data_IF_263382432797
#
_entry.id   IF_263382432797
#
_cell.length_a   1.000
_cell.length_b   1.000
_cell.length_c   1.000
_cell.angle_alpha   90.00
_cell.angle_beta   90.00
_cell.angle_gamma   90.00
#
_symmetry.space_group_name_H-M   'P 1'
#
loop_
_entity.id
_entity.type
_entity.pdbx_description
1 polymer ?
#
# COMPACT_ATOMS: atom_id res chain seq x y z
N UNK A 1 -10.51 -8.39 -1.69
CA UNK A 1 -9.92 -7.17 -0.95
C UNK A 1 -8.12 -6.69 -1.33
N UNK A 2 -8.12 -6.33 -2.41
CA UNK A 2 -6.80 -6.19 -3.22
C UNK A 2 -6.53 -4.65 -2.63
N UNK A 3 -5.67 -4.86 -2.13
CA UNK A 3 -4.71 -3.22 -1.82
C UNK A 3 -4.41 -2.92 -2.53
N UNK A 4 -5.18 -2.12 -3.04
CA UNK A 4 -5.10 -0.51 -4.55
C UNK A 4 -5.54 0.30 -3.18
N UNK A 5 -4.42 0.93 -2.77
CA UNK A 5 -4.37 2.53 -2.98
C UNK A 5 -3.52 3.03 -3.75
N UNK A 6 -4.62 4.08 -4.58
CA UNK A 6 -3.99 5.15 -5.65
C UNK A 6 -5.55 5.84 -5.18
N UNK A 7 -5.35 6.37 -4.41
CA UNK A 7 -5.81 7.90 -3.89
C UNK A 7 -5.47 8.40 -3.24
N UNK A 8 -4.59 9.93 -4.09
CA UNK A 8 -4.39 10.89 -3.55
C UNK A 8 -4.92 12.16 -4.45
N UNK A 9 -5.64 12.41 -3.49
CA UNK A 9 -6.59 13.46 -4.03
C UNK A 9 -5.89 14.89 -2.81
N UNK A 10 -5.83 15.85 -3.43
CA UNK A 10 -4.83 17.01 -2.73
C UNK A 10 -5.79 18.09 -1.82
N UNK A 11 -7.43 16.86 -1.35
CA UNK A 11 -8.11 17.56 -1.08
C UNK A 11 -7.52 17.63 0.84
N UNK A 12 -7.87 18.88 1.29
CA UNK A 12 -7.15 18.91 2.64
C UNK A 12 -8.40 18.88 3.45
N UNK A 13 -8.36 17.77 4.08
CA UNK A 13 -8.90 18.16 5.52
C UNK A 13 -8.62 18.84 6.56
N UNK A 14 -7.90 20.43 6.30
CA UNK A 14 -7.96 20.96 7.37
C UNK A 14 -9.11 21.47 7.43
N UNK A 15 -10.14 21.27 8.60
CA UNK A 15 -11.31 21.74 9.23
C UNK A 15 -10.37 22.77 10.21
N UNK A 16 -9.99 24.04 9.81
CA UNK A 16 -9.95 25.11 10.54
C UNK A 16 -11.17 25.85 10.44
N UNK A 17 -12.26 26.10 11.78
CA UNK A 17 -13.44 27.01 12.06
C UNK A 17 -12.80 28.59 11.21
N UNK A 18 -13.65 28.97 10.52
CA UNK A 18 -13.02 30.70 10.32
C UNK A 18 -14.40 30.99 9.76
N UNK A 19 -15.59 31.75 10.73
CA UNK A 19 -16.46 32.02 9.71
C UNK A 19 -16.07 33.58 9.18
N UNK A 20 -16.26 34.14 8.16
CA UNK A 20 -15.67 35.38 7.41
C UNK A 20 -16.43 35.84 6.07
N UNK A 21 -17.65 36.31 5.87
CA UNK A 21 -18.68 36.63 4.72
C UNK A 21 -17.71 37.59 3.84
N UNK A 22 -18.43 37.42 2.63
CA UNK A 22 -18.32 38.15 1.55
C UNK A 22 -17.07 38.45 0.66
N UNK A 23 -16.85 38.53 -0.46
CA UNK A 23 -17.29 39.62 -1.77
C UNK A 23 -16.71 38.90 -2.90
N UNK A 24 -17.85 39.13 -3.86
CA UNK A 24 -17.00 38.42 -5.23
C UNK A 24 -16.36 39.46 -6.40
N UNK A 25 -15.74 38.89 -7.27
CA UNK A 25 -15.10 39.24 -7.93
C UNK A 25 -14.99 38.48 -9.52
N UNK A 26 -15.83 38.76 -10.49
CA UNK A 26 -15.60 38.48 -11.74
C UNK A 26 -14.34 38.71 -12.56
N UNK A 27 -13.34 37.72 -13.63
CA UNK A 27 -12.94 38.34 -14.35
C UNK A 27 -12.92 37.21 -15.46
N UNK A 28 -12.96 37.53 -16.86
CA UNK A 28 -12.90 36.77 -18.04
C UNK A 28 -11.36 37.26 -18.21
N UNK A 29 -10.79 36.39 -18.71
CA UNK A 29 -10.16 36.30 -20.38
C UNK A 29 -10.16 35.29 -20.77
N UNK A 30 -10.78 35.35 -22.25
CA UNK A 30 -10.44 34.56 -23.71
C UNK A 30 -9.04 35.08 -24.14
N UNK A 31 -8.71 34.63 -25.25
CA UNK A 31 -7.21 34.32 -26.12
C UNK A 31 -6.74 33.23 -26.38
N UNK A 32 -7.45 32.77 -27.70
CA UNK A 32 -6.90 32.26 -28.90
C UNK A 32 -5.48 31.56 -29.26
N UNK A 33 -5.03 30.78 -29.76
CA UNK A 33 -5.29 30.13 -30.90
C UNK A 33 -4.11 29.06 -31.54
N UNK A 34 -4.50 28.37 -32.72
CA UNK A 34 -3.81 28.01 -33.88
C UNK A 34 -3.36 26.50 -33.18
N UNK A 35 -4.39 25.66 -34.37
CA UNK A 35 -3.79 24.73 -35.26
C UNK A 35 -2.65 23.69 -35.33
N UNK A 36 -2.81 22.66 -35.45
CA UNK A 36 -1.99 21.24 -36.07
C UNK A 36 -1.38 20.90 -37.08
N UNK A 37 -0.90 20.59 -37.27
CA UNK A 37 -1.54 19.41 -37.86
C UNK A 37 -0.66 17.27 -37.40
N UNK A 38 -1.70 16.59 -37.90
CA UNK A 38 -1.74 15.41 -37.73
C UNK A 38 -0.87 14.37 -38.52
N UNK A 39 0.36 13.62 -38.12
CA UNK A 39 0.94 12.64 -39.29
C UNK A 39 0.70 11.40 -39.23
N UNK A 40 -0.28 10.61 -39.76
CA UNK A 40 -0.12 9.05 -40.21
C UNK A 40 0.82 8.51 -40.80
N UNK A 41 1.17 7.63 -40.28
CA UNK A 41 2.28 6.35 -41.18
C UNK A 41 2.57 5.02 -40.57
N UNK A 42 0.85 4.14 -40.64
CA UNK A 42 1.39 2.62 -40.79
C UNK A 42 2.25 2.15 -41.23
N UNK A 43 3.74 1.39 -41.11
CA UNK A 43 4.26 0.70 -41.94
C UNK A 43 4.53 -0.44 -41.11
N UNK A 44 3.96 -1.72 -41.77
CA UNK A 44 4.05 -3.25 -40.99
C UNK A 44 5.63 -3.64 -41.76
N UNK A 45 6.08 -4.57 -40.63
CA UNK A 45 6.92 -5.55 -41.20
C UNK A 45 7.12 -6.91 -40.02
N UNK A 46 6.62 -7.77 -40.91
CA UNK A 46 6.93 -9.47 -39.86
C UNK A 46 8.40 -9.69 -40.54
N UNK A 47 8.84 -10.49 -39.71
CA UNK A 47 9.71 -11.50 -39.86
C UNK A 47 9.94 -12.49 -38.62
N UNK A 48 9.48 -13.48 -39.36
CA UNK A 48 9.60 -14.52 -38.62
C UNK A 48 10.79 -15.53 -38.79
N UNK A 49 11.54 -16.17 -37.30
CA UNK A 49 12.59 -17.39 -37.60
C UNK A 49 11.89 -18.15 -37.06
N UNK A 50 11.46 -19.57 -37.27
CA UNK A 50 11.19 -20.81 -36.81
C UNK A 50 12.53 -21.58 -36.55
N UNK A 51 12.30 -21.66 -35.04
CA UNK A 51 13.50 -22.86 -34.31
C UNK A 51 12.55 -24.15 -33.54
N UNK A 52 12.41 -25.03 -34.06
CA UNK A 52 11.77 -26.55 -33.19
C UNK A 52 12.61 -26.74 -32.46
N UNK A 53 12.53 -27.20 -31.20
CA UNK A 53 11.31 -27.85 -30.50
C UNK A 53 11.80 -29.44 -29.40
N UNK A 54 11.61 -28.39 -28.27
CA UNK A 54 12.01 -29.72 -27.33
C UNK A 54 10.83 -29.47 -25.84
N UNK A 55 10.47 -30.17 -25.59
CA UNK A 55 9.15 -30.24 -25.49
C UNK A 55 9.51 -31.42 -24.34
N UNK A 56 9.57 -30.86 -22.28
CA UNK A 56 9.36 -31.44 -21.52
C UNK A 56 9.54 -30.49 -20.16
N UNK A 57 8.40 -30.31 -19.31
CA UNK A 57 8.07 -29.07 -18.51
C UNK A 57 6.71 -28.90 -18.58
N UNK A 58 5.57 -29.19 -18.28
CA UNK A 58 4.20 -28.82 -18.42
C UNK A 58 3.84 -27.96 -17.11
N UNK A 59 4.27 -26.45 -17.81
CA UNK A 59 4.05 -25.09 -17.22
C UNK A 59 2.73 -25.02 -16.87
N UNK A 60 2.14 -25.30 -15.46
CA UNK A 60 0.83 -25.14 -15.22
C UNK A 60 1.19 -23.06 -15.03
N UNK A 61 0.62 -22.56 -16.22
CA UNK A 61 0.39 -21.57 -16.54
C UNK A 61 -0.89 -20.73 -15.57
N UNK A 62 -0.75 -20.38 -14.49
CA UNK A 62 -1.64 -20.53 -13.74
C UNK A 62 -1.98 -19.08 -14.26
N UNK A 63 -3.19 -18.95 -14.82
CA UNK A 63 -4.45 -18.29 -15.30
C UNK A 63 -4.48 -16.83 -14.07
N UNK A 64 -3.95 -15.91 -14.36
CA UNK A 64 -4.56 -14.69 -13.29
C UNK A 64 -6.56 -15.01 -13.44
N UNK A 65 -6.78 -15.87 -12.47
CA UNK A 65 -8.33 -16.49 -12.29
C UNK A 65 -8.33 -15.64 -10.75
N UNK A 66 -9.22 -14.17 -11.08
CA UNK A 66 -9.82 -13.62 -10.12
C UNK A 66 -10.43 -14.72 -8.92
N UNK A 67 -9.94 -14.99 -7.80
CA UNK A 67 -10.08 -16.08 -6.91
C UNK A 67 -10.43 -15.34 -5.77
N UNK A 68 -10.89 -14.11 -5.81
CA UNK A 68 -11.76 -13.41 -4.69
C UNK A 68 -13.11 -13.48 -4.52
N UNK A 69 -13.62 -14.04 -5.56
CA UNK A 69 -15.28 -13.66 -5.38
C UNK A 69 -15.88 -14.57 -4.55
N UNK A 70 -15.44 -15.46 -3.53
CA UNK A 70 -16.50 -16.70 -3.07
C UNK A 70 -16.73 -16.23 -1.74
N UNK A 71 -17.19 -15.06 -1.39
CA UNK A 71 -17.57 -14.60 0.24
C UNK A 71 -18.31 -13.40 -0.28
N UNK A 72 -19.43 -13.66 0.25
CA UNK A 72 -20.65 -12.53 -0.09
C UNK A 72 -19.88 -10.87 0.89
N UNK A 73 -19.90 -10.39 0.31
CA UNK A 73 -18.89 -9.07 0.57
C UNK A 73 -19.90 -9.02 1.90
N UNK A 74 -21.34 -8.70 1.70
CA UNK A 74 -21.84 -8.56 3.11
C UNK A 74 -21.85 -9.33 4.15
N UNK A 75 -21.28 -10.54 4.00
CA UNK A 75 -20.86 -11.83 4.74
C UNK A 75 -19.28 -11.54 5.99
N UNK A 76 -18.38 -10.34 4.83
CA UNK A 76 -17.20 -10.52 5.12
C UNK A 76 -17.50 -9.04 6.27
N UNK A 77 -18.27 -8.29 5.56
CA UNK A 77 -18.63 -6.57 6.74
C UNK A 77 -18.91 -7.14 7.97
N UNK A 78 -19.68 -8.25 8.19
CA UNK A 78 -20.58 -8.99 9.10
C UNK A 78 -19.63 -9.32 10.17
N UNK A 79 -18.00 -9.83 9.92
CA UNK A 79 -17.73 -10.80 10.70
C UNK A 79 -16.94 -9.79 11.72
N UNK A 80 -17.44 -10.71 12.89
CA UNK A 80 -17.08 -9.71 14.30
C UNK A 80 -15.27 -9.02 13.76
N UNK A 81 -14.32 -10.19 13.39
CA UNK A 81 -12.89 -10.19 13.38
C UNK A 81 -12.49 -8.87 12.52
N UNK A 82 -13.44 -8.64 11.20
CA UNK A 82 -13.56 -7.76 10.19
C UNK A 82 -13.54 -6.45 10.83
N UNK A 83 -14.63 -6.78 11.89
CA UNK A 83 -15.15 -5.01 12.47
C UNK A 83 -14.03 -4.57 13.16
N UNK A 84 -13.88 -5.70 14.08
CA UNK A 84 -12.88 -5.54 15.42
C UNK A 84 -11.20 -4.67 14.33
N UNK A 85 -11.05 -5.29 13.42
CA UNK A 85 -9.69 -5.02 12.24
C UNK A 85 -9.36 -3.53 12.24
N UNK A 86 -11.13 -3.39 11.68
CA UNK A 86 -11.47 -1.76 11.23
C UNK A 86 -11.29 -1.07 12.27
N UNK A 87 -11.88 -1.11 13.73
CA UNK A 87 -11.90 -0.05 14.56
C UNK A 87 -10.60 -0.74 15.41
N UNK A 88 -9.64 -1.17 15.37
CA UNK A 88 -8.54 -1.95 16.20
C UNK A 88 -7.38 -0.61 16.04
N UNK A 89 -7.63 0.24 14.70
CA UNK A 89 -6.83 1.69 14.47
C UNK A 89 -7.24 2.51 15.02
N UNK A 90 -7.84 2.70 16.63
CA UNK A 90 -8.95 3.95 17.10
C UNK A 90 -7.26 4.93 17.70
N UNK A 91 -7.45 5.89 17.43
CA UNK A 91 -6.85 6.88 18.20
C UNK A 91 -7.57 6.42 19.78
N UNK A 92 -6.93 7.35 20.94
CA UNK A 92 -7.03 7.28 22.35
C UNK A 92 -8.66 8.25 22.42
N UNK A 93 -8.70 9.14 21.15
CA UNK A 93 -9.70 9.82 21.67
C UNK A 93 -11.15 9.36 21.21
N UNK A 94 -11.69 9.65 21.79
CA UNK A 94 -13.25 8.86 22.16
C UNK A 94 -14.04 9.51 20.55
N UNK A 95 -14.03 11.04 20.53
CA UNK A 95 -14.24 11.40 19.46
C UNK A 95 -14.12 10.97 18.06
N UNK A 96 -12.99 10.63 17.55
CA UNK A 96 -12.32 9.81 16.67
C UNK A 96 -13.02 8.54 16.69
N UNK A 97 -12.85 7.77 17.73
CA UNK A 97 -13.26 6.44 18.12
C UNK A 97 -14.78 6.53 17.58
N UNK A 98 -16.01 7.07 18.05
CA UNK A 98 -16.88 7.85 17.83
C UNK A 98 -17.56 7.81 16.90
N UNK A 99 -16.89 8.62 15.57
CA UNK A 99 -16.67 8.56 14.30
C UNK A 99 -16.66 8.04 13.22
N UNK A 100 -15.34 6.74 13.37
CA UNK A 100 -15.20 5.60 13.18
C UNK A 100 -16.40 4.50 13.13
N UNK A 101 -16.77 4.03 14.52
CA UNK A 101 -17.80 3.42 14.34
C UNK A 101 -19.22 3.96 13.76
N UNK A 102 -19.32 5.20 13.58
CA UNK A 102 -20.64 5.28 12.99
C UNK A 102 -20.41 5.13 11.96
N UNK A 103 -19.11 5.70 10.56
CA UNK A 103 -18.48 4.97 9.65
C UNK A 103 -18.77 3.72 9.14
N UNK A 104 -18.23 2.79 10.17
CA UNK A 104 -18.38 1.41 10.31
C UNK A 104 -19.98 0.55 10.03
N UNK A 105 -20.99 1.30 11.21
CA UNK A 105 -22.55 1.16 10.88
C UNK A 105 -22.79 1.67 10.04
N UNK A 106 -22.47 2.67 9.21
CA UNK A 106 -22.89 3.10 7.57
C UNK A 106 -22.70 1.70 6.40
N UNK A 107 -21.14 1.33 6.69
CA UNK A 107 -20.68 0.21 6.05
C UNK A 107 -21.42 -0.79 6.07
N UNK A 108 -21.71 -1.63 6.87
CA UNK A 108 -22.91 -2.37 7.56
C UNK A 108 -23.94 -2.16 6.21
N UNK A 109 -24.68 -0.68 6.50
CA UNK A 109 -26.10 -0.68 6.23
C UNK A 109 -25.81 -0.50 4.90
N UNK A 110 -24.60 0.18 4.24
CA UNK A 110 -24.68 0.05 2.98
C UNK A 110 -24.20 -1.40 1.99
N UNK A 111 -23.46 -2.05 2.69
CA UNK A 111 -23.12 -3.46 2.37
C UNK A 111 -24.52 -4.37 1.86
N UNK A 112 -25.78 -3.68 2.53
CA UNK A 112 -27.04 -4.42 2.66
C UNK A 112 -28.15 -4.02 2.26
N UNK A 113 -27.63 -2.52 1.81
CA UNK A 113 -28.89 -1.42 0.74
C UNK A 113 -28.52 -2.12 -0.53
N UNK A 114 -30.05 -2.29 -0.99
CA UNK A 114 -30.15 -2.62 -2.61
C UNK A 114 -30.07 -1.39 -3.92
N UNK A 115 -29.08 -1.80 -5.06
CA UNK A 115 -28.79 -0.53 -5.86
C UNK A 115 -30.19 0.00 -6.04
N UNK A 116 -31.53 -1.14 -5.70
CA UNK A 116 -32.81 -0.53 -6.37
C UNK A 116 -33.55 -1.43 -6.55
N UNK A 117 -35.03 -1.21 -6.15
CA UNK A 117 -36.15 -2.47 -6.00
C UNK A 117 -35.65 -4.02 -6.30
N UNK A 118 -35.35 -5.11 -5.74
CA UNK A 118 -34.92 -6.30 -5.52
C UNK A 118 -36.26 -6.80 -7.04
N UNK A 119 -37.62 -6.27 -7.11
CA UNK A 119 -38.12 -7.02 -8.16
C UNK A 119 -38.15 -6.63 -9.30
N UNK A 120 -36.38 -5.70 -9.41
CA UNK A 120 -36.49 -5.21 -11.03
C UNK A 120 -35.11 -5.91 -11.23
N UNK A 121 -34.50 -6.72 -10.32
CA UNK A 121 -33.63 -8.17 -11.16
C UNK A 121 -32.09 -7.72 -10.54
N UNK A 122 -31.37 -7.03 -9.70
CA UNK A 122 -30.46 -7.09 -9.28
C UNK A 122 -30.34 -7.56 -7.53
N UNK A 123 -29.28 -8.39 -7.22
CA UNK A 123 -29.28 -8.38 -5.73
C UNK A 123 -27.74 -8.02 -5.38
N UNK A 124 -27.41 -6.69 -6.36
CA UNK A 124 -26.29 -6.03 -5.58
C UNK A 124 -26.69 -4.63 -4.79
N UNK A 125 -25.64 -5.16 -4.06
CA UNK A 125 -25.70 -3.56 -2.79
C UNK A 125 -25.36 -2.35 -3.51
N UNK A 126 -25.52 -1.29 -2.62
CA UNK A 126 -24.81 -0.15 -3.14
C UNK A 126 -23.44 0.50 -2.56
N UNK A 127 -22.69 -0.70 -1.32
CA UNK A 127 -21.37 -0.42 -1.40
C UNK A 127 -20.61 -1.72 -2.63
N UNK A 128 -21.07 -2.91 -2.29
CA UNK A 128 -20.70 -3.61 -3.72
C UNK A 128 -20.49 -2.83 -5.18
N UNK A 129 -21.71 -2.42 -5.65
CA UNK A 129 -21.33 -1.59 -6.60
C UNK A 129 -20.34 -0.17 -6.99
N UNK A 130 -20.38 0.15 -5.40
CA UNK A 130 -19.71 1.52 -5.36
C UNK A 130 -18.02 1.01 -5.39
N UNK A 131 -17.85 -0.31 -4.71
CA UNK A 131 -16.57 -0.74 -4.88
C UNK A 131 -15.83 -1.61 -6.20
N UNK A 132 -16.69 -2.00 -7.22
CA UNK A 132 -16.74 -2.53 -8.46
C UNK A 132 -15.95 -1.29 -9.15
N UNK A 133 -17.36 0.10 -9.30
CA UNK A 133 -16.61 0.59 -9.78
C UNK A 133 -14.91 1.40 -9.48
N UNK A 134 -14.91 1.70 -8.42
CA UNK A 134 -13.64 2.33 -7.90
C UNK A 134 -12.86 1.40 -8.17
N UNK A 135 -13.00 -0.24 -8.34
CA UNK A 135 -11.65 -0.73 -8.68
C UNK A 135 -11.43 -1.48 -10.20
N UNK A 136 -12.42 -1.05 -11.01
CA UNK A 136 -12.48 -0.68 -12.33
C UNK A 136 -11.85 0.65 -12.55
N UNK A 137 -12.01 1.49 -12.04
CA UNK A 137 -11.34 3.02 -12.25
C UNK A 137 -9.50 2.88 -11.72
N UNK A 138 -9.23 2.10 -10.54
CA UNK A 138 -7.84 1.89 -9.98
C UNK A 138 -7.63 0.93 -11.54
N UNK A 139 -7.86 -0.43 -11.67
CA UNK A 139 -7.04 -1.02 -12.56
C UNK A 139 -7.13 -0.74 -14.35
N UNK A 140 -7.97 -0.20 -14.40
CA UNK A 140 -8.24 0.56 -15.93
C UNK A 140 -7.60 2.26 -16.04
N UNK A 141 -7.25 2.88 -14.66
CA UNK A 141 -6.62 3.91 -14.88
C UNK A 141 -7.76 5.10 -15.03
N UNK A 142 -9.07 4.60 -15.03
CA UNK A 142 -10.05 6.37 -15.38
C UNK A 142 -9.48 7.53 -14.58
N UNK A 143 -9.78 8.43 -15.18
CA UNK A 143 -9.57 9.54 -14.17
C UNK A 143 -10.79 9.93 -14.04
N UNK A 144 -10.92 10.77 -12.66
CA UNK A 144 -11.83 11.21 -12.01
C UNK A 144 -12.64 11.93 -12.52
N UNK A 145 -12.46 12.73 -13.43
CA UNK A 145 -13.58 13.28 -14.17
C UNK A 145 -14.45 12.53 -15.09
N UNK A 146 -13.76 11.26 -15.78
CA UNK A 146 -14.56 10.28 -16.49
C UNK A 146 -15.76 9.42 -15.40
N UNK A 147 -15.04 9.43 -14.18
CA UNK A 147 -16.08 8.05 -13.07
C UNK A 147 -17.31 9.26 -12.92
N UNK A 148 -17.16 10.41 -12.20
CA UNK A 148 -17.92 11.18 -12.38
C UNK A 148 -19.37 11.08 -13.16
N UNK A 149 -18.65 11.45 -14.39
CA UNK A 149 -19.27 11.74 -15.44
C UNK A 149 -20.46 10.38 -15.30
N UNK A 150 -19.95 9.36 -15.37
CA UNK A 150 -20.16 7.56 -15.42
C UNK A 150 -21.18 7.44 -14.04
N UNK A 151 -21.16 8.04 -13.23
CA UNK A 151 -21.56 7.88 -12.14
C UNK A 151 -22.92 9.05 -12.30
N UNK A 152 -22.72 10.17 -12.76
CA UNK A 152 -23.85 11.17 -13.19
C UNK A 152 -24.77 10.31 -14.21
N UNK A 153 -23.98 9.50 -15.42
CA UNK A 153 -25.01 8.85 -15.79
C UNK A 153 -25.65 7.82 -15.62
N UNK A 154 -25.20 6.82 -14.86
CA UNK A 154 -25.71 5.88 -14.39
C UNK A 154 -26.66 5.98 -13.09
N UNK A 155 -26.60 6.84 -12.74
CA UNK A 155 -27.49 7.97 -11.85
C UNK A 155 -29.21 8.06 -12.37
N UNK A 156 -29.22 8.69 -13.09
CA UNK A 156 -30.12 8.78 -14.35
C UNK A 156 -30.83 7.74 -15.10
N UNK A 157 -29.90 6.97 -15.45
CA UNK A 157 -30.87 5.68 -16.02
C UNK A 157 -30.98 4.56 -15.67
N UNK A 158 -30.41 4.49 -14.32
CA UNK A 158 -30.86 3.53 -13.26
C UNK A 158 -32.34 3.80 -12.72
N UNK A 159 -33.58 3.03 -12.75
CA UNK A 159 -34.42 2.77 -11.72
C UNK A 159 -34.31 4.14 -10.87
N UNK A 160 -35.75 4.86 -10.94
CA UNK A 160 -36.18 5.77 -9.89
C UNK A 160 -36.13 5.30 -8.41
N UNK A 161 -35.43 6.16 -7.74
CA UNK A 161 -35.33 5.93 -6.68
C UNK A 161 -34.15 5.20 -5.89
N UNK A 162 -33.13 4.82 -7.11
CA UNK A 162 -32.30 3.77 -6.91
C UNK A 162 -30.75 4.51 -5.85
N UNK A 163 -30.20 3.47 -4.83
CA UNK A 163 -29.23 4.30 -4.20
C UNK A 163 -27.55 3.94 -4.64
N UNK A 164 -27.55 4.34 -6.47
CA UNK A 164 -26.37 4.27 -6.81
C UNK A 164 -25.65 5.84 -5.95
N UNK A 165 -24.16 5.75 -6.25
CA UNK A 165 -23.50 6.80 -5.80
C UNK A 165 -23.46 7.86 -7.21
N UNK A 166 -24.11 9.21 -6.97
CA UNK A 166 -24.01 10.21 -7.96
C UNK A 166 -22.65 11.04 -8.38
N UNK A 167 -21.32 10.65 -7.94
CA UNK A 167 -20.65 11.09 -7.90
C UNK A 167 -19.04 9.98 -7.32
N UNK A 168 -17.59 10.26 -7.84
CA UNK A 168 -16.58 9.64 -7.20
C UNK A 168 -16.23 9.93 -5.70
N UNK A 169 -16.91 11.45 -5.46
CA UNK A 169 -16.41 11.92 -3.85
C UNK A 169 -17.86 10.77 -2.84
N UNK A 170 -18.95 10.50 -3.46
CA UNK A 170 -19.89 9.82 -2.50
C UNK A 170 -19.59 8.10 -2.64
N UNK A 171 -18.90 8.21 -3.73
CA UNK A 171 -18.18 6.54 -3.99
C UNK A 171 -17.20 6.51 -3.01
N UNK A 172 -16.25 7.29 -2.68
CA UNK A 172 -15.31 6.92 -2.01
C UNK A 172 -15.80 7.51 -0.39
N UNK A 173 -16.97 8.14 -0.28
CA UNK A 173 -17.70 8.16 1.47
C UNK A 173 -17.77 6.12 1.53
N UNK A 174 -18.55 5.91 0.54
CA UNK A 174 -19.09 4.94 1.12
C UNK A 174 -17.90 3.48 1.30
N UNK A 175 -16.48 3.60 0.35
CA UNK A 175 -15.92 2.73 0.60
C UNK A 175 -15.00 2.94 1.54
N UNK A 176 -14.50 4.10 2.11
CA UNK A 176 -13.75 5.06 2.76
C UNK A 176 -13.60 4.07 4.41
N UNK A 177 -14.68 3.46 4.85
CA UNK A 177 -14.49 2.59 6.66
C UNK A 177 -13.32 1.18 6.04
N UNK A 178 -13.60 0.88 4.80
CA UNK A 178 -12.53 0.07 4.04
C UNK A 178 -11.32 0.51 4.05
N UNK A 179 -10.72 1.42 3.91
CA UNK A 179 -9.70 2.17 3.43
C UNK A 179 -8.19 2.10 4.43
N UNK A 180 -6.87 2.05 4.44
CA UNK A 180 -6.32 1.67 5.47
C UNK A 180 -5.40 2.98 5.81
N UNK A 181 -5.03 2.71 7.05
CA UNK A 181 -4.57 4.11 7.57
C UNK A 181 -3.39 4.87 6.93
N UNK A 182 -3.48 5.91 6.65
CA UNK A 182 -1.58 6.33 6.40
C UNK A 182 -1.87 7.68 7.21
N UNK A 183 -0.47 8.06 7.72
CA UNK A 183 -0.24 9.29 8.48
C UNK A 183 0.95 9.92 7.85
N UNK A 184 0.59 11.74 7.26
CA UNK A 184 1.02 12.73 7.13
C UNK A 184 1.89 13.66 8.16
N UNK A 185 3.11 13.45 7.54
CA UNK A 185 3.69 14.36 8.73
C UNK A 185 4.81 15.30 8.16
N UNK A 186 5.07 16.58 8.51
CA UNK A 186 5.49 17.44 7.76
C UNK A 186 6.78 17.24 8.23
N UNK A 187 7.78 17.43 7.29
CA UNK A 187 8.99 17.52 7.26
C UNK A 187 9.99 18.93 7.10
N UNK A 188 11.55 18.90 7.11
CA UNK A 188 12.18 20.19 7.02
C UNK A 188 12.65 20.24 5.20
N UNK A 189 12.64 21.00 5.26
CA UNK A 189 12.55 21.32 3.34
C UNK A 189 14.41 20.46 3.08
N UNK A 190 15.06 21.22 4.38
CA UNK A 190 16.36 20.39 3.97
C UNK A 190 16.57 19.19 4.68
N UNK A 191 15.52 18.06 5.07
CA UNK A 191 15.53 16.99 5.75
C UNK A 191 16.17 16.86 7.27
N UNK A 192 16.13 17.62 7.96
CA UNK A 192 16.89 17.84 9.46
C UNK A 192 15.89 17.60 10.44
N UNK A 193 14.51 17.25 10.38
CA UNK A 193 13.60 16.95 11.31
C UNK A 193 12.33 17.05 10.87
N UNK A 194 11.64 15.75 11.04
CA UNK A 194 10.27 15.39 10.94
C UNK A 194 9.58 16.47 12.03
N UNK A 195 8.33 17.20 11.77
CA UNK A 195 7.85 17.71 12.62
C UNK A 195 6.65 17.32 13.23
N UNK A 196 7.11 16.48 14.17
CA UNK A 196 6.07 15.37 15.18
C UNK A 196 7.27 15.46 16.73
N UNK A 197 6.04 14.88 17.78
CA UNK A 197 6.68 14.73 19.00
C UNK A 197 7.17 16.63 19.54
N UNK A 198 8.44 16.32 19.95
CA UNK A 198 8.42 17.48 20.62
C UNK A 198 8.86 19.02 19.65
N UNK A 199 8.97 18.52 18.18
CA UNK A 199 9.01 19.07 17.23
C UNK A 199 7.83 19.67 16.53
N UNK A 200 6.05 19.06 16.82
CA UNK A 200 4.71 19.19 16.76
C UNK A 200 4.48 20.95 16.52
N UNK A 201 5.03 21.66 17.05
CA UNK A 201 4.20 22.50 17.24
C UNK A 201 5.38 24.10 16.62
N UNK A 202 6.41 23.73 16.09
CA UNK A 202 7.67 24.14 15.44
C UNK A 202 7.34 25.00 14.10
N UNK A 203 7.22 25.88 13.83
CA UNK A 203 6.40 27.08 12.26
C UNK A 203 8.28 26.73 11.59
N UNK A 204 9.15 26.72 12.48
CA UNK A 204 10.44 26.90 11.63
C UNK A 204 11.46 25.92 12.18
N UNK A 205 12.58 25.24 10.84
CA UNK A 205 13.25 24.23 11.82
C UNK A 205 14.55 24.65 12.77
N UNK A 206 14.83 24.02 14.20
CA UNK A 206 15.32 24.20 15.31
C UNK A 206 16.77 24.28 14.53
N UNK A 207 17.57 23.31 13.56
CA UNK A 207 18.37 22.92 12.87
C UNK A 207 18.99 24.01 12.01
N UNK A 208 18.42 24.13 10.83
CA UNK A 208 18.84 24.88 10.07
C UNK A 208 17.95 26.36 9.68
N UNK A 209 17.05 27.03 10.44
CA UNK A 209 16.38 27.86 10.04
C UNK A 209 15.45 28.14 8.91
N UNK A 210 14.85 27.14 8.26
CA UNK A 210 14.04 27.37 7.58
C UNK A 210 12.30 26.93 7.53
N UNK A 211 11.89 27.93 7.48
CA UNK A 211 10.45 27.64 7.36
C UNK A 211 9.34 26.41 7.25
N UNK A 212 8.79 25.83 8.04
CA UNK A 212 7.79 24.67 7.84
C UNK A 212 6.98 24.89 6.40
N UNK A 213 6.63 26.24 6.36
CA UNK A 213 5.18 26.69 5.45
C UNK A 213 5.80 27.14 4.32
N UNK A 214 4.97 26.99 3.04
CA UNK A 214 5.05 28.09 2.29
C UNK A 214 5.04 29.52 1.88
N UNK A 215 5.44 30.18 1.67
CA UNK A 215 5.16 31.81 1.67
C UNK A 215 3.41 31.45 0.70
N UNK A 216 2.54 32.25 1.58
CA UNK A 216 1.37 32.47 0.86
C UNK A 216 0.33 32.70 1.88
N UNK A 217 -1.24 32.91 1.66
CA UNK A 217 -1.98 32.91 2.84
C UNK A 217 -2.63 31.97 3.63
N UNK A 218 -2.52 30.62 3.11
CA UNK A 218 -2.76 29.29 3.84
C UNK A 218 -1.49 29.00 4.11
N UNK A 219 -1.90 28.01 5.21
CA UNK A 219 -0.42 27.29 6.02
C UNK A 219 -0.02 25.56 5.26
N UNK A 220 0.51 25.64 4.27
CA UNK A 220 0.98 24.99 3.64
C UNK A 220 2.67 24.60 3.94
N UNK A 221 2.28 22.77 4.28
CA UNK A 221 3.72 22.52 4.27
C UNK A 221 4.31 22.44 2.97
N UNK A 222 5.94 23.11 3.63
CA UNK A 222 7.23 22.71 2.39
C UNK A 222 7.33 21.59 1.64
N UNK A 223 7.60 20.49 2.92
CA UNK A 223 7.96 19.05 2.00
C UNK A 223 6.93 18.09 3.75
N UNK A 224 6.27 17.17 2.63
CA UNK A 224 5.37 16.23 3.47
C UNK A 224 6.33 15.28 3.07
N UNK A 225 5.83 13.48 3.93
CA UNK A 225 6.26 12.51 4.14
C UNK A 225 5.02 11.70 4.50
N UNK A 226 5.00 10.78 3.17
CA UNK A 226 3.31 9.61 3.59
C UNK A 226 4.09 8.86 4.68
N UNK A 227 3.73 8.31 5.68
CA UNK A 227 3.98 7.01 6.32
C UNK A 227 2.29 6.12 6.15
N UNK A 228 2.54 4.69 5.72
CA UNK A 228 1.80 3.75 5.48
C UNK A 228 2.21 2.52 6.29
N UNK A 229 1.51 2.09 7.59
CA UNK A 229 1.29 1.52 8.87
C UNK A 229 1.42 0.09 8.44
N UNK A 230 2.56 -0.55 8.68
CA UNK A 230 2.30 -2.04 7.87
C UNK A 230 1.57 -2.65 8.98
N UNK A 231 1.59 -2.56 10.20
CA UNK A 231 0.29 -3.53 11.19
C UNK A 231 -0.85 -3.52 10.99
N UNK A 232 -1.70 -3.14 10.26
CA UNK A 232 -3.12 -3.02 10.03
C UNK A 232 -3.21 -3.44 8.39
N UNK A 233 -1.96 -3.42 7.45
CA UNK A 233 -1.68 -3.97 6.12
C UNK A 233 -1.33 -5.29 6.45
N UNK A 234 -0.76 -6.19 7.21
CA UNK A 234 0.11 -7.43 7.42
C UNK A 234 -1.41 -8.30 8.23
N UNK A 235 -2.24 -7.77 9.34
CA UNK A 235 -3.24 -8.00 9.61
C UNK A 235 -4.50 -8.23 8.93
N UNK A 236 -4.08 -7.68 7.64
CA UNK A 236 -5.91 -8.47 6.50
C UNK A 236 -5.42 -9.64 5.81
N UNK A 237 -4.51 -10.14 5.63
CA UNK A 237 -3.70 -11.06 5.29
C UNK A 237 -4.17 -12.41 6.11
N UNK A 238 -4.50 -12.05 7.05
CA UNK A 238 -4.89 -13.05 8.22
C UNK A 238 -6.10 -13.41 8.13
N UNK A 239 -7.23 -12.09 7.65
CA UNK A 239 -8.52 -12.55 7.78
C UNK A 239 -9.26 -12.95 6.66
N UNK A 240 -8.70 -13.13 5.41
CA UNK A 240 -9.12 -13.80 4.71
C UNK A 240 -8.72 -15.54 4.79
N UNK A 241 -9.55 -16.84 5.05
CA UNK A 241 -8.79 -17.87 4.81
C UNK A 241 -7.75 -18.35 4.01
N UNK A 242 -7.86 -17.98 2.63
CA UNK A 242 -6.74 -18.15 1.89
C UNK A 242 -5.47 -17.51 1.42
N UNK A 243 -5.27 -16.42 2.15
CA UNK A 243 -4.45 -15.88 2.35
C UNK A 243 -3.64 -16.00 3.56
N UNK A 244 -4.77 -16.66 4.96
CA UNK A 244 -3.65 -16.83 5.43
C UNK A 244 -3.17 -18.41 5.50
N UNK A 245 -2.97 -18.91 5.06
CA UNK A 245 -3.03 -19.97 4.60
C UNK A 245 -1.66 -19.97 3.97
N UNK A 246 -1.73 -19.06 3.21
CA UNK A 246 -0.46 -18.98 2.13
C UNK A 246 0.57 -18.59 3.35
N UNK A 247 0.43 -17.46 3.97
CA UNK A 247 1.01 -17.26 5.36
C UNK A 247 1.92 -18.15 5.35
N UNK A 248 1.46 -19.17 6.47
CA UNK A 248 1.86 -20.18 6.80
C UNK A 248 3.16 -21.46 5.82
N UNK A 249 2.75 -20.85 4.09
CA UNK A 249 3.40 -22.17 3.38
C UNK A 249 4.95 -22.72 3.68
N UNK A 250 6.02 -21.68 4.15
CA UNK A 250 7.04 -21.81 4.29
C UNK A 250 7.58 -22.58 5.53
N UNK A 251 6.31 -23.08 6.18
CA UNK A 251 6.57 -23.46 7.16
C UNK A 251 6.04 -25.13 6.72
N UNK A 252 4.80 -25.15 6.28
CA UNK A 252 4.05 -26.54 6.06
C UNK A 252 5.17 -26.90 4.51
N UNK A 253 5.47 -26.15 3.90
CA UNK A 253 6.51 -26.78 2.89
C UNK A 253 7.80 -27.90 3.65
N UNK A 254 8.26 -27.28 4.72
CA UNK A 254 9.40 -28.14 5.29
C UNK A 254 9.84 -29.59 5.05
N UNK A 255 8.22 -30.47 5.62
CA UNK A 255 7.67 -31.67 5.24
C UNK A 255 8.07 -32.17 3.93
N UNK A 256 7.45 -31.74 2.91
CA UNK A 256 7.52 -31.68 1.48
C UNK A 256 9.40 -32.17 0.94
N UNK A 257 10.16 -30.78 1.10
CA UNK A 257 11.42 -30.53 1.12
C UNK A 257 12.35 -31.83 1.50
N UNK A 258 11.89 -32.28 3.17
CA UNK A 258 12.33 -33.12 4.06
C UNK A 258 12.35 -34.62 2.94
N UNK A 259 11.23 -35.20 2.59
CA UNK A 259 11.00 -36.53 1.53
C UNK A 259 11.59 -35.96 0.48
N UNK A 260 12.08 -35.35 -0.18
CA UNK A 260 12.94 -35.34 -1.23
C UNK A 260 13.98 -35.74 -0.77
N UNK A 261 14.76 -36.87 -1.19
CA UNK A 261 15.35 -37.59 -1.33
C UNK A 261 16.87 -36.83 -2.17
N UNK A 262 16.79 -35.68 -3.32
CA UNK A 262 17.94 -35.42 -4.02
C UNK A 262 18.05 -34.31 -3.19
N UNK A 263 17.10 -33.42 -3.18
CA UNK A 263 17.06 -31.78 -2.11
C UNK A 263 17.62 -31.98 -1.04
N UNK A 264 17.56 -33.41 -0.01
CA UNK A 264 18.35 -33.45 0.75
C UNK A 264 19.99 -33.50 0.84
N UNK A 265 20.06 -34.15 -0.55
CA UNK A 265 21.30 -35.00 -0.41
C UNK A 265 22.19 -33.56 -1.24
N UNK A 266 21.58 -32.65 -2.41
CA UNK A 266 21.54 -31.61 -2.93
C UNK A 266 20.93 -30.07 -2.52
N UNK A 267 21.18 -29.61 -1.65
CA UNK A 267 20.38 -28.58 -1.45
C UNK A 267 20.58 -27.43 -1.97
N UNK A 268 19.49 -27.26 -2.56
CA UNK A 268 19.13 -25.85 -3.77
C UNK A 268 18.33 -25.00 -2.85
N UNK A 269 18.52 -23.29 -3.02
CA UNK A 269 17.81 -22.24 -2.66
C UNK A 269 16.20 -22.61 -3.54
N UNK A 270 15.26 -22.85 -3.13
CA UNK A 270 14.17 -22.77 -3.60
C UNK A 270 13.16 -21.43 -2.96
N UNK A 271 13.43 -20.93 -1.89
CA UNK A 271 12.76 -20.06 -1.27
C UNK A 271 13.39 -19.46 0.15
N UNK A 272 13.23 -18.04 0.12
CA UNK A 272 14.21 -17.01 1.48
C UNK A 272 14.42 -17.81 2.49
N UNK A 273 13.10 -18.88 2.96
CA UNK A 273 13.77 -19.60 4.23
C UNK A 273 14.57 -21.02 4.04
N UNK A 274 15.23 -21.27 3.34
CA UNK A 274 16.46 -22.25 2.35
C UNK A 274 17.79 -21.47 3.52
N UNK A 275 17.75 -20.08 3.26
CA UNK A 275 18.71 -19.14 3.60
C UNK A 275 19.20 -19.69 4.46
N UNK A 276 20.63 -19.33 5.11
CA UNK A 276 21.21 -19.06 6.36
C UNK A 276 20.47 -18.18 7.17
N UNK A 277 20.62 -16.91 6.59
CA UNK A 277 19.60 -15.64 7.74
C UNK A 277 18.80 -16.03 8.17
N UNK A 278 17.55 -16.91 7.18
CA UNK A 278 16.19 -17.10 7.99
C UNK A 278 16.20 -18.24 8.92
N UNK A 279 17.49 -19.20 8.82
CA UNK A 279 17.55 -19.94 9.34
C UNK A 279 18.27 -19.95 10.95
N UNK A 280 18.95 -18.90 10.72
CA UNK A 280 19.78 -18.54 11.81
C UNK A 280 19.08 -17.31 12.87
N UNK A 281 18.08 -16.69 12.39
CA UNK A 281 16.91 -16.49 13.11
C UNK A 281 15.93 -17.33 13.56
N UNK A 282 15.76 -18.11 13.11
CA UNK A 282 14.41 -19.03 13.58
C UNK A 282 15.31 -20.12 14.33
N UNK A 283 16.30 -20.47 13.94
CA UNK A 283 16.75 -21.94 14.73
C UNK A 283 17.52 -20.98 15.86
N UNK A 284 18.58 -20.67 15.40
CA UNK A 284 19.75 -20.22 16.59
C UNK A 284 19.18 -19.22 17.29
N UNK A 285 18.86 -17.71 17.34
CA UNK A 285 18.54 -16.66 18.00
C UNK A 285 17.22 -16.51 18.82
N UNK A 286 16.36 -17.00 18.40
CA UNK A 286 14.78 -16.78 18.43
C UNK A 286 14.17 -17.90 18.00
N UNK A 287 13.98 -19.15 18.58
CA UNK A 287 13.89 -20.31 18.50
C UNK A 287 11.66 -19.81 18.55
N UNK A 288 11.56 -19.08 19.45
CA UNK A 288 10.14 -19.18 20.09
C UNK A 288 9.14 -18.37 18.93
N UNK A 289 10.11 -17.23 17.79
CA UNK A 289 9.52 -16.43 16.77
C UNK A 289 9.56 -17.18 15.70
N UNK A 290 10.67 -18.36 15.99
CA UNK A 290 10.95 -19.46 14.67
C UNK A 290 9.80 -21.00 14.82
N UNK A 291 9.01 -21.28 15.51
CA UNK A 291 8.64 -21.83 16.49
C UNK A 291 6.74 -21.07 15.66
N UNK A 292 6.41 -19.97 15.79
CA UNK A 292 5.32 -19.23 14.99
C UNK A 292 5.30 -19.26 13.73
N UNK A 293 4.44 -20.24 12.77
CA UNK A 293 4.64 -20.45 11.56
C UNK A 293 3.75 -18.28 10.54
N UNK A 294 3.15 -18.31 11.74
CA UNK A 294 2.54 -17.08 11.20
C UNK A 294 3.26 -15.84 11.30
N UNK A 295 4.49 -15.77 12.07
CA UNK A 295 5.49 -14.86 12.75
C UNK A 295 5.52 -14.24 11.09
N UNK A 296 6.04 -12.73 10.47
CA UNK A 296 6.59 -12.55 9.48
C UNK A 296 7.59 -12.22 9.25
N UNK A 297 8.75 -12.76 8.14
CA UNK A 297 9.68 -12.50 7.74
C UNK A 297 9.57 -10.90 6.70
N UNK A 298 9.97 -10.20 7.09
CA UNK A 298 10.08 -8.84 5.85
C UNK A 298 11.02 -8.74 5.11
N UNK A 299 10.99 -8.60 3.97
CA UNK A 299 12.20 -8.05 3.35
C UNK A 299 11.68 -6.07 3.10
N UNK A 300 12.74 -5.61 2.50
CA UNK A 300 12.67 -4.12 2.29
C UNK A 300 13.22 -3.60 1.17
N UNK A 301 13.07 -2.01 0.29
CA UNK A 301 13.79 -2.27 -0.43
C UNK A 301 13.33 -0.43 -0.50
N UNK A 302 14.20 0.52 -0.84
CA UNK A 302 14.31 2.26 -1.25
C UNK A 302 14.75 2.05 -2.64
N UNK A 303 13.96 3.06 -3.05
CA UNK A 303 14.78 4.05 -4.63
C UNK A 303 14.30 5.15 -4.78
N UNK A 304 15.26 6.26 -5.71
CA UNK A 304 14.65 7.48 -5.74
C UNK A 304 14.23 7.04 -7.37
N UNK A 305 12.90 7.97 -7.23
CA UNK A 305 11.46 7.70 -8.93
C UNK A 305 11.10 9.24 -8.83
N UNK A 306 11.31 9.57 -10.03
CA UNK A 306 10.76 11.07 -10.28
C UNK A 306 9.70 10.84 -11.37
N UNK A 307 8.43 11.38 -10.36
CA UNK A 307 7.03 10.90 -11.05
C UNK A 307 6.34 12.82 -12.20
N UNK A 308 7.76 13.30 -12.04
CA UNK A 308 6.63 14.98 -12.92
C UNK A 308 7.53 14.91 -14.20
N UNK A 309 8.61 14.03 -14.58
CA UNK A 309 8.91 14.01 -16.20
C UNK A 309 10.30 13.33 -15.82
N UNK A 310 9.96 12.82 -17.45
CA UNK A 310 11.43 11.54 -17.81
C UNK A 310 12.64 12.47 -18.19
N UNK A 311 13.58 11.90 -17.40
CA UNK A 311 15.31 12.53 -17.53
C UNK A 311 15.22 14.13 -16.44
N UNK A 312 14.39 14.34 -15.73
CA UNK A 312 14.03 15.66 -15.22
C UNK A 312 15.07 15.35 -13.61
N UNK A 313 15.76 15.89 -13.06
CA UNK A 313 16.54 15.67 -11.68
C UNK A 313 16.21 17.13 -11.21
N UNK A 314 14.89 17.48 -11.17
CA UNK A 314 13.62 18.71 -10.55
C UNK A 314 12.82 18.20 -9.92
N UNK A 315 12.86 16.91 -9.10
CA UNK A 315 11.89 16.21 -8.40
C UNK A 315 12.35 14.71 -8.22
N UNK A 316 13.05 14.53 -7.02
CA UNK A 316 12.58 13.13 -6.35
C UNK A 316 12.11 12.72 -5.49
N UNK A 317 11.41 11.45 -5.51
CA UNK A 317 10.19 10.65 -4.73
C UNK A 317 10.97 9.73 -4.60
N UNK A 318 11.10 9.29 -2.77
CA UNK A 318 11.91 7.89 -2.61
C UNK A 318 10.80 7.30 -1.52
N UNK A 319 10.15 6.38 -2.62
CA UNK A 319 9.35 5.15 -2.06
C UNK A 319 9.96 4.40 -1.29
N UNK A 320 9.50 4.02 0.42
CA UNK A 320 9.95 2.33 0.90
C UNK A 320 9.39 1.85 0.92
N UNK A 321 9.53 0.56 0.24
CA UNK A 321 8.42 -1.03 -0.39
C UNK A 321 8.94 -1.84 1.07
N UNK A 322 7.88 -2.65 1.46
CA UNK A 322 8.13 -3.83 2.35
C UNK A 322 7.61 -5.06 1.45
N UNK A 323 7.77 -6.08 1.53
CA UNK A 323 6.75 -7.27 1.61
C UNK A 323 7.12 -8.48 2.44
N UNK A 324 6.67 -9.54 2.36
CA UNK A 324 6.43 -10.31 3.39
C UNK A 324 7.33 -11.92 2.65
N UNK A 325 8.34 -12.50 2.99
CA UNK A 325 8.80 -13.50 2.76
C UNK A 325 8.06 -14.81 3.44
N UNK A 326 7.36 -14.67 4.14
CA UNK A 326 6.63 -16.24 4.44
C UNK A 326 5.54 -16.76 3.17
N UNK A 327 5.14 -15.94 1.97
CA UNK A 327 4.28 -16.37 1.02
C UNK A 327 4.98 -17.40 0.03
N UNK A 328 4.13 -18.07 -0.78
CA UNK A 328 5.73 -19.12 -1.51
C UNK A 328 6.31 -17.92 -2.65
N UNK A 329 7.22 -18.35 -3.53
CA UNK A 329 8.20 -18.03 -4.61
C UNK A 329 7.63 -17.56 -5.31
N UNK A 330 6.51 -17.97 -5.99
CA UNK A 330 5.78 -17.52 -7.30
C UNK A 330 4.43 -16.06 -6.27
N UNK A 331 4.47 -15.88 -5.45
CA UNK A 331 3.50 -15.30 -4.54
C UNK A 331 4.22 -13.13 -3.97
N UNK A 332 5.12 -14.08 -3.47
CA UNK A 332 5.75 -13.34 -2.83
C UNK A 332 6.32 -11.67 -3.09
N UNK A 333 6.75 -11.95 -4.19
CA UNK A 333 6.95 -10.47 -5.07
C UNK A 333 6.24 -10.11 -6.56
N UNK A 334 4.59 -10.64 -5.97
CA UNK A 334 3.87 -9.62 -6.50
C UNK A 334 3.51 -8.47 -6.27
N UNK A 335 2.45 -7.55 -6.95
CA UNK A 335 2.38 -6.19 -6.68
C UNK A 335 1.22 -6.25 -5.34
N UNK A 336 0.35 -7.22 -5.59
CA UNK A 336 -0.29 -7.91 -4.33
C UNK A 336 0.47 -7.53 -2.86
N UNK A 337 1.30 -8.36 -2.40
CA UNK A 337 2.20 -8.41 -1.52
C UNK A 337 3.39 -7.54 -1.18
N UNK A 338 3.61 -6.64 -2.04
CA UNK A 338 4.32 -5.32 -2.01
C UNK A 338 3.84 -4.57 -1.37
N UNK A 339 4.06 -3.79 0.06
CA UNK A 339 3.10 -2.32 0.36
C UNK A 339 4.22 -1.39 0.40
N UNK A 340 4.34 -0.10 -0.25
CA UNK A 340 4.67 0.70 0.16
C UNK A 340 4.18 1.48 1.53
N UNK A 341 5.67 1.46 2.18
CA UNK A 341 5.76 1.47 3.59
C UNK A 341 5.66 3.55 3.99
N UNK A 342 6.28 3.98 2.89
CA UNK A 342 6.43 5.48 2.84
C UNK A 342 6.73 6.26 1.66
N UNK A 343 6.26 7.22 1.38
CA UNK A 343 6.44 8.15 0.41
C UNK A 343 7.22 9.27 0.79
N UNK A 344 8.34 9.72 0.67
CA UNK A 344 9.21 10.57 0.74
C UNK A 344 9.27 11.53 -0.27
N UNK A 345 8.42 12.77 -0.50
CA UNK A 345 8.31 13.86 -1.48
C UNK A 345 9.60 14.68 -1.38
N UNK A 346 10.10 15.40 -2.66
CA UNK A 346 10.99 15.74 -2.87
C UNK A 346 11.34 17.36 -2.74
N UNK A 347 11.92 18.21 -2.92
CA UNK A 347 12.50 18.34 -4.26
C UNK A 347 13.63 17.87 -4.30
N UNK A 348 14.58 17.38 -3.12
CA UNK A 348 16.04 17.13 -3.64
C UNK A 348 15.56 14.86 -3.30
N UNK A 349 16.68 14.62 -3.11
CA UNK A 349 16.75 12.78 -2.90
C UNK A 349 16.95 13.23 -1.54
N UNK A 350 16.90 12.46 -0.26
CA UNK A 350 17.19 12.88 1.09
C UNK A 350 18.84 12.33 1.05
N UNK A 351 19.01 11.33 0.76
CA UNK A 351 20.67 11.32 1.15
C UNK A 351 20.81 10.59 2.17
N UNK A 352 21.80 10.61 3.19
CA UNK A 352 21.91 10.18 4.33
C UNK A 352 20.84 10.35 5.03
N UNK A 353 20.02 11.42 4.65
CA UNK A 353 19.06 12.10 5.96
C UNK A 353 17.79 10.93 5.76
N UNK A 354 17.81 9.93 4.88
CA UNK A 354 16.55 8.83 4.85
C UNK A 354 16.38 8.29 6.43
N UNK A 355 17.67 8.01 6.88
CA UNK A 355 17.56 7.46 8.65
C UNK A 355 16.59 8.13 9.02
N UNK A 356 16.33 9.69 8.80
CA UNK A 356 14.90 10.73 9.63
C UNK A 356 13.89 10.32 9.48
N UNK A 357 13.89 9.39 8.28
CA UNK A 357 12.57 8.74 8.13
C UNK A 357 11.74 7.59 8.11
N UNK A 358 13.74 6.70 8.17
CA UNK A 358 13.26 5.30 8.55
C UNK A 358 12.81 4.94 9.68
N UNK A 359 12.89 5.81 10.93
CA UNK A 359 12.54 5.68 12.17
C UNK A 359 11.02 5.36 12.29
N UNK A 360 10.38 6.33 11.32
CA UNK A 360 8.77 6.39 11.34
C UNK A 360 8.66 4.42 11.45
N UNK A 361 9.42 3.61 10.43
CA UNK A 361 9.03 2.52 9.99
C UNK A 361 9.91 1.61 10.84
N UNK A 362 11.20 1.53 11.37
CA UNK A 362 11.79 1.29 12.81
C UNK A 362 10.70 1.28 13.99
N UNK A 363 10.22 2.28 14.53
CA UNK A 363 9.43 1.78 15.44
C UNK A 363 8.35 0.87 15.63
N UNK A 364 7.47 1.01 14.39
CA UNK A 364 6.54 0.25 14.15
C UNK A 364 6.97 -1.27 13.74
N UNK A 365 8.70 -1.57 13.60
CA UNK A 365 9.26 -2.85 13.42
C UNK A 365 9.40 -3.45 14.72
N UNK A 366 9.99 -2.48 15.88
CA UNK A 366 10.61 -2.61 17.28
C UNK A 366 9.16 -3.26 17.72
N UNK A 367 7.75 -2.49 17.85
CA UNK A 367 6.39 -3.08 18.49
C UNK A 367 6.36 -3.75 17.93
N UNK A 368 6.18 -4.43 16.78
CA UNK A 368 5.60 -5.55 16.15
C UNK A 368 6.63 -6.63 16.72
N UNK A 369 7.92 -6.31 17.21
CA UNK A 369 8.87 -7.56 17.46
C UNK A 369 9.20 -7.66 18.69
N UNK A 370 8.96 -6.32 19.56
CA UNK A 370 9.13 -6.67 21.03
C UNK A 370 7.97 -7.18 21.70
N UNK A 371 7.08 -6.57 21.49
CA UNK A 371 5.44 -6.73 21.84
C UNK A 371 4.98 -7.59 21.36
N UNK A 372 4.90 -7.41 19.82
CA UNK A 372 3.61 -7.96 18.90
C UNK A 372 2.23 -7.66 18.77
N UNK A 373 1.48 -7.65 18.26
CA UNK A 373 -0.27 -7.48 17.82
C UNK A 373 -0.78 -8.45 17.80
N UNK A 374 -2.05 -8.60 18.55
CA UNK A 374 -2.97 -10.12 19.42
C UNK A 374 -3.65 -9.55 17.21
N UNK A 375 -3.86 -10.89 16.73
CA UNK A 375 -4.44 -10.82 15.27
C UNK A 375 -5.49 -11.49 14.93
N UNK A 376 -6.30 -12.09 14.73
CA UNK A 376 -7.17 -12.93 14.11
C UNK A 376 -6.84 -13.95 12.91
N UNK A 377 -6.50 -15.08 12.91
CA UNK A 377 -6.62 -15.97 11.63
C UNK A 377 -7.72 -17.04 11.32
N UNK A 378 -7.98 -16.53 10.14
CA UNK A 378 -9.64 -17.02 9.73
C UNK A 378 -9.57 -18.76 9.26
N UNK A 379 -8.33 -19.09 8.72
CA UNK A 379 -7.13 -20.30 8.33
C UNK A 379 -7.60 -21.15 9.63
N UNK A 380 -7.16 -20.95 10.70
CA UNK A 380 -6.93 -21.52 11.98
C UNK A 380 -7.81 -21.38 13.00
N UNK A 381 -9.01 -20.30 13.12
CA UNK A 381 -10.00 -20.35 13.45
C UNK A 381 -9.42 -19.78 14.99
N UNK A 382 -8.41 -19.10 15.16
CA UNK A 382 -7.81 -18.87 16.60
C UNK A 382 -7.28 -17.09 16.43
N UNK A 383 -6.87 -16.43 17.56
CA UNK A 383 -6.37 -15.44 17.73
C UNK A 383 -5.21 -15.73 17.98
N UNK A 384 -4.00 -14.94 17.82
CA UNK A 384 -2.09 -15.22 18.09
C UNK A 384 -1.52 -13.79 17.96
N UNK A 385 -0.51 -13.67 18.59
CA UNK A 385 -0.01 -12.69 18.88
C UNK A 385 1.47 -12.55 17.46
N UNK A 386 0.77 -11.98 16.74
CA UNK A 386 1.89 -11.83 15.25
C UNK A 386 2.98 -10.88 15.48
N UNK A 387 4.33 -11.68 15.89
CA UNK A 387 5.16 -10.47 15.42
C UNK A 387 5.78 -10.45 14.01
N UNK A 388 6.99 -9.61 13.89
CA UNK A 388 7.27 -9.45 12.73
C UNK A 388 9.03 -8.99 12.81
N UNK A 389 9.72 -9.33 11.61
CA UNK A 389 10.98 -9.12 11.88
C UNK A 389 11.49 -9.03 10.18
N UNK A 390 12.60 -7.55 10.02
CA UNK A 390 13.05 -7.09 9.31
C UNK A 390 14.66 -8.18 8.59
N UNK A 391 14.34 -9.22 7.40
CA UNK A 391 15.25 -9.85 7.24
C UNK A 391 16.36 -9.57 6.39
N UNK A 392 15.98 -8.31 5.86
CA UNK A 392 17.15 -8.39 4.40
C UNK A 392 16.43 -7.16 3.83
N UNK A 393 17.33 -6.18 3.59
CA UNK A 393 17.03 -4.87 2.27
C UNK A 393 17.76 -5.27 1.20
N UNK A 394 16.82 -4.86 0.06
CA UNK A 394 17.48 -4.87 -1.10
C UNK A 394 17.66 -3.83 -2.00
N UNK A 395 18.89 -3.27 -2.32
CA UNK A 395 18.67 -2.01 -2.82
C UNK A 395 20.09 -2.10 -3.99
N UNK A 396 19.86 -0.91 -4.87
CA UNK A 396 20.52 -0.81 -5.72
C UNK A 396 21.95 -0.48 -5.20
N UNK A 397 22.98 -0.16 -5.95
CA UNK A 397 24.21 0.78 -5.49
C UNK A 397 24.19 1.96 -4.81
N UNK A 398 22.74 2.66 -5.11
CA UNK A 398 22.38 4.01 -4.99
C UNK A 398 21.14 4.08 -3.46
N UNK A 399 20.58 3.29 -3.45
CA UNK A 399 20.02 2.88 -2.14
C UNK A 399 20.50 2.03 -1.29
N UNK A 400 21.63 1.32 -1.23
CA UNK A 400 22.16 0.55 -0.77
C UNK A 400 23.47 1.75 -0.22
N UNK A 401 23.78 2.68 -1.25
CA UNK A 401 24.62 3.62 -0.06
C UNK A 401 24.04 4.84 0.27
N UNK A 402 22.72 5.25 0.53
CA UNK A 402 22.10 5.96 0.90
C UNK A 402 21.73 5.17 2.62
N UNK A 403 21.08 3.69 2.43
CA UNK A 403 20.35 2.97 3.79
C UNK A 403 22.32 2.44 4.58
N UNK A 404 23.30 2.55 4.35
CA UNK A 404 25.03 2.22 4.90
C UNK A 404 25.41 3.62 5.04
N UNK A 405 25.38 4.39 4.38
CA UNK A 405 26.19 6.16 4.46
C UNK A 405 27.72 5.66 4.04
N UNK A 406 27.89 4.41 3.35
CA UNK A 406 29.08 4.53 2.68
C UNK A 406 29.59 6.09 1.22
N UNK A 407 29.63 6.21 1.91
CA UNK A 407 30.36 7.36 0.77
C UNK A 407 32.23 6.62 0.62
N UNK A 408 32.19 6.18 -0.62
CA UNK A 408 33.55 4.97 -1.23
C UNK A 408 32.92 5.04 -2.75
N UNK A 409 34.38 4.77 -3.57
CA UNK A 409 33.84 4.64 -5.16
C UNK A 409 33.33 3.33 -5.57
N UNK A 410 33.00 3.23 -6.71
CA UNK A 410 32.26 2.08 -7.12
C UNK A 410 33.94 1.13 -8.08
N UNK A 411 34.03 0.58 -7.21
CA UNK A 411 34.34 -1.18 -7.47
C UNK A 411 34.20 -2.01 -7.38
N UNK A 412 33.51 -2.87 -8.50
CA UNK A 412 33.37 -3.99 -9.05
C UNK A 412 32.48 -4.82 -7.82
N UNK A 413 31.70 -5.57 -7.60
CA UNK A 413 31.09 -6.62 -6.46
C UNK A 413 29.97 -6.24 -5.28
N UNK A 414 28.77 -5.65 -5.81
CA UNK A 414 27.47 -4.94 -5.10
C UNK A 414 26.31 -5.57 -6.12
N UNK A 415 26.02 -6.66 -5.44
CA UNK A 415 24.83 -7.01 -5.01
C UNK A 415 24.85 -7.70 -3.72
N UNK A 416 24.97 -6.42 -2.49
CA UNK A 416 25.27 -7.11 -1.07
C UNK A 416 23.87 -7.35 -0.66
N UNK A 417 23.16 -8.23 -0.55
CA UNK A 417 22.21 -8.58 0.54
C UNK A 417 23.24 -8.55 2.13
N UNK A 418 22.88 -7.19 2.65
CA UNK A 418 23.28 -6.92 4.03
C UNK A 418 22.94 -6.27 4.47
N UNK A 419 22.18 -5.80 5.24
CA UNK A 419 22.54 -4.74 6.79
C UNK A 419 21.14 -5.47 7.57
N UNK A 420 21.89 -6.64 8.20
CA UNK A 420 21.26 -6.81 9.29
C UNK A 420 20.94 -5.86 10.44
N UNK A 421 19.66 -4.88 10.66
CA UNK A 421 19.75 -4.13 11.81
C UNK A 421 19.99 -4.62 13.07
N UNK A 422 20.99 -4.19 14.22
CA UNK A 422 20.85 -4.36 15.29
C UNK A 422 19.55 -4.35 16.27
#
# INVERSE_FOLDING_TARGET
MEGHTQWMSDDGDDDIDGDGDDDGGDDDNEGDGEDAPHDNGDEVEEDGAHVDGDQEGREEHAADEDMSRNTPLTAAVQDRHVQELLLSNTSTDPKIAGRRKAKLDQLEVDSRTPLYDAARGTEESRLRYALDIMEMKAKHKWTDTSVDELFGYLKIHFPKDNTCAGSLQEAKKIVCPLDLPHQKYHACISDCVIYRNEHANLDTCPQCGESRYKRGTKKSPRKVVWYFPLTPRLQRYFVDPKEAKLMRWHAERKEAVMRDVERVENPVLTHPSDASQWKTLDDEYYEEFGKEPRNIRLGASTDGLNPFGNQSSKHSTWPVFVWMYNLPPWLCLKKKYIHMSMLIQGPTQPGSDINLYLELLKEELVTLWEEGIETWDAYGQETFRMKAALLTTVDDSTGASILVDNVGPPRAEVCRTAASFP
#
